data_IF_460001922177
#
_entry.id   IF_460001922177
#
_cell.length_a   1.000
_cell.length_b   1.000
_cell.length_c   1.000
_cell.angle_alpha   90.00
_cell.angle_beta   90.00
_cell.angle_gamma   90.00
#
_symmetry.space_group_name_H-M   'P 1'
#
loop_
_entity.id
_entity.type
_entity.pdbx_description
1 polymer ?
#
# COMPACT_ATOMS: atom_id res chain seq x y z
N UNK A 1 -47.46 43.16 -4.05
CA UNK A 1 -47.19 42.82 -5.74
C UNK A 1 -45.24 42.31 -5.57
N UNK A 2 -45.82 41.04 -5.80
CA UNK A 2 -44.38 40.07 -5.80
C UNK A 2 -43.84 39.28 -6.73
N UNK A 3 -43.08 39.46 -7.74
CA UNK A 3 -42.84 39.31 -8.94
C UNK A 3 -42.60 37.77 -8.91
N UNK A 4 -42.90 36.68 -9.37
CA UNK A 4 -42.49 35.12 -9.59
C UNK A 4 -41.51 35.71 -10.50
N UNK A 5 -40.08 35.20 -10.13
CA UNK A 5 -39.02 34.69 -11.56
C UNK A 5 -39.10 33.33 -11.43
N UNK A 6 -39.74 33.07 -12.92
CA UNK A 6 -39.79 31.31 -13.02
C UNK A 6 -38.58 31.57 -13.94
N UNK A 7 -37.39 30.41 -13.44
CA UNK A 7 -36.50 30.08 -13.54
C UNK A 7 -36.68 28.76 -14.53
N UNK A 8 -37.24 29.30 -15.73
CA UNK A 8 -36.54 28.08 -17.04
C UNK A 8 -35.48 28.28 -17.63
N UNK A 9 -35.06 27.19 -17.69
CA UNK A 9 -34.12 26.88 -18.62
C UNK A 9 -33.63 25.43 -18.37
N UNK A 10 -34.19 24.14 -18.73
CA UNK A 10 -33.46 23.13 -19.10
C UNK A 10 -32.28 23.04 -19.89
N UNK A 11 -30.93 23.57 -19.84
CA UNK A 11 -29.93 23.39 -20.10
C UNK A 11 -29.12 22.03 -20.17
N UNK A 12 -29.46 21.16 -21.26
CA UNK A 12 -28.36 20.04 -21.78
C UNK A 12 -27.12 20.45 -21.26
N UNK A 13 -26.62 19.61 -20.51
CA UNK A 13 -25.10 19.60 -20.11
C UNK A 13 -24.38 19.38 -21.43
N UNK A 14 -23.23 20.36 -22.01
CA UNK A 14 -22.21 20.04 -23.18
C UNK A 14 -22.10 18.84 -23.11
N UNK A 15 -22.32 18.35 -24.33
CA UNK A 15 -21.56 16.53 -24.43
C UNK A 15 -19.87 16.48 -24.08
N UNK A 16 -20.01 16.15 -23.07
CA UNK A 16 -18.57 15.85 -22.90
C UNK A 16 -18.02 15.40 -24.29
N UNK A 17 -16.59 16.20 -24.52
CA UNK A 17 -16.15 16.00 -25.69
C UNK A 17 -15.40 14.90 -25.52
N UNK A 18 -14.79 14.33 -24.80
CA UNK A 18 -14.11 12.92 -24.00
C UNK A 18 -14.68 12.56 -23.27
N UNK A 19 -15.47 11.15 -23.68
CA UNK A 19 -16.02 9.98 -22.76
C UNK A 19 -14.89 9.47 -22.53
N UNK A 20 -14.76 8.60 -21.27
CA UNK A 20 -13.95 8.08 -20.90
C UNK A 20 -13.70 6.69 -21.71
N UNK A 21 -12.65 5.52 -21.62
CA UNK A 21 -12.35 4.71 -23.07
C UNK A 21 -12.79 3.51 -22.19
N UNK A 22 -13.45 3.41 -21.42
CA UNK A 22 -13.69 2.30 -20.85
C UNK A 22 -15.24 1.81 -20.52
N UNK A 23 -15.83 1.20 -20.89
CA UNK A 23 -16.96 1.01 -20.26
C UNK A 23 -17.08 0.14 -18.74
N UNK A 24 -17.73 0.47 -17.56
CA UNK A 24 -17.80 0.34 -16.22
C UNK A 24 -19.10 0.00 -16.21
N UNK A 25 -19.82 -1.28 -15.54
CA UNK A 25 -20.68 -1.81 -15.22
C UNK A 25 -20.34 -2.37 -13.99
N UNK A 26 -21.56 -1.94 -12.74
CA UNK A 26 -22.55 -1.01 -12.95
C UNK A 26 -21.95 0.21 -12.76
N UNK A 27 -22.53 1.28 -13.77
CA UNK A 27 -21.90 2.75 -13.28
C UNK A 27 -21.58 3.51 -12.18
N UNK A 28 -23.35 2.93 -10.98
CA UNK A 28 -23.03 2.99 -10.20
C UNK A 28 -22.23 2.12 -9.19
N UNK A 29 -20.96 2.42 -8.45
CA UNK A 29 -20.22 1.80 -7.19
C UNK A 29 -21.02 1.54 -5.95
N UNK A 30 -22.31 0.46 -5.86
CA UNK A 30 -22.94 0.52 -4.40
C UNK A 30 -22.24 -1.04 -4.29
N UNK A 31 -22.33 -1.22 -3.02
CA UNK A 31 -21.85 -2.87 -2.62
C UNK A 31 -23.58 -3.01 -1.97
N UNK A 32 -23.85 -3.76 -2.21
CA UNK A 32 -25.34 -4.55 -1.83
C UNK A 32 -25.41 -5.07 -0.42
N UNK A 33 -26.11 -5.03 0.06
CA UNK A 33 -26.68 -6.26 1.42
C UNK A 33 -26.17 -7.73 1.50
N UNK A 34 -25.75 -8.24 0.11
CA UNK A 34 -25.40 -9.11 -0.12
C UNK A 34 -23.56 -8.96 0.84
N UNK A 35 -22.99 -7.83 0.85
CA UNK A 35 -21.41 -7.02 0.97
C UNK A 35 -20.54 -7.18 0.24
N UNK A 36 -20.81 -7.71 -1.21
CA UNK A 36 -19.65 -8.25 -2.53
C UNK A 36 -20.58 -7.17 -3.71
N UNK A 37 -19.58 -6.53 -4.64
CA UNK A 37 -19.92 -6.02 -5.71
C UNK A 37 -19.04 -6.71 -6.88
N UNK A 38 -19.97 -7.28 -7.72
CA UNK A 38 -18.74 -7.58 -8.89
C UNK A 38 -18.99 -6.25 -9.87
N UNK A 39 -17.78 -5.41 -10.80
CA UNK A 39 -17.07 -4.28 -11.16
C UNK A 39 -16.85 -5.60 -12.76
N UNK A 40 -17.41 -5.14 -13.88
CA UNK A 40 -17.40 -5.12 -15.11
C UNK A 40 -17.11 -4.29 -15.82
N UNK A 41 -15.65 -4.47 -16.32
CA UNK A 41 -14.86 -3.16 -17.13
C UNK A 41 -14.37 -3.56 -18.60
N UNK A 42 -15.08 -3.20 -19.37
CA UNK A 42 -14.57 -3.53 -20.74
C UNK A 42 -13.87 -2.46 -21.63
N UNK A 43 -13.05 -3.05 -22.43
CA UNK A 43 -12.15 -2.17 -23.58
C UNK A 43 -13.02 -2.10 -24.72
N UNK A 44 -14.08 -1.05 -24.98
CA UNK A 44 -14.45 -0.96 -26.61
C UNK A 44 -13.95 -0.36 -27.64
N UNK A 45 -12.22 -0.24 -27.14
CA UNK A 45 -11.91 0.15 -28.23
C UNK A 45 -11.21 -0.74 -28.97
N UNK A 46 -10.81 -0.79 -30.14
CA UNK A 46 -9.75 -2.16 -31.42
C UNK A 46 -8.59 -2.28 -31.14
N UNK A 47 -8.27 -1.72 -30.07
CA UNK A 47 -6.51 -1.37 -29.51
C UNK A 47 -6.38 -1.73 -28.13
N UNK A 48 -5.22 -2.49 -27.68
CA UNK A 48 -5.35 -3.08 -26.19
C UNK A 48 -4.36 -1.38 -26.04
N UNK A 49 -4.64 -1.67 -24.71
CA UNK A 49 -3.83 -0.53 -24.05
C UNK A 49 -3.70 -0.88 -22.58
N UNK A 50 -2.82 0.20 -21.54
CA UNK A 50 -2.64 -0.04 -20.22
C UNK A 50 -3.75 0.13 -19.59
N UNK A 51 -4.31 -0.44 -18.48
CA UNK A 51 -5.12 -0.10 -17.45
C UNK A 51 -4.29 -0.30 -16.33
N UNK A 52 -4.63 0.94 -15.44
CA UNK A 52 -4.03 0.26 -13.80
C UNK A 52 -5.18 0.64 -13.08
N UNK A 53 -5.44 -0.03 -12.00
CA UNK A 53 -6.79 0.06 -11.04
C UNK A 53 -5.80 0.15 -9.49
N UNK A 54 -6.43 1.14 -8.92
CA UNK A 54 -6.13 2.06 -7.61
C UNK A 54 -7.21 1.81 -6.89
N UNK A 55 -7.67 1.18 -5.78
CA UNK A 55 -8.57 1.12 -5.10
C UNK A 55 -8.25 1.95 -3.37
N UNK A 56 -9.05 3.08 -3.35
CA UNK A 56 -8.61 3.74 -1.83
C UNK A 56 -10.28 3.51 -0.98
N UNK A 57 -9.91 2.91 0.06
CA UNK A 57 -11.14 2.92 0.81
C UNK A 57 -10.56 2.87 2.22
N UNK A 58 -11.82 3.21 3.32
CA UNK A 58 -11.29 2.60 4.73
C UNK A 58 -11.74 1.18 4.60
N UNK A 59 -13.27 0.79 4.19
CA UNK A 59 -14.15 -0.51 4.56
C UNK A 59 -14.14 -1.38 3.35
N UNK A 60 -13.88 -0.68 2.15
CA UNK A 60 -13.85 -1.89 0.90
C UNK A 60 -12.37 -2.49 0.73
N UNK A 61 -12.39 -3.75 -0.10
CA UNK A 61 -11.32 -4.29 -0.34
C UNK A 61 -11.12 -5.06 -1.61
N UNK A 62 -10.47 -5.38 -2.34
CA UNK A 62 -10.68 -6.54 -3.89
C UNK A 62 -10.20 -7.56 -3.09
N UNK A 63 -11.58 -8.28 -3.35
CA UNK A 63 -11.25 -10.17 -2.97
C UNK A 63 -10.34 -10.39 -4.02
N UNK A 64 -10.96 -10.03 -5.42
CA UNK A 64 -10.25 -10.53 -6.62
C UNK A 64 -10.64 -9.99 -7.97
N UNK A 65 -9.36 -10.35 -8.68
CA UNK A 65 -9.65 -9.01 -10.36
C UNK A 65 -9.27 -10.84 -11.06
N UNK A 66 -10.28 -11.08 -12.39
CA UNK A 66 -10.13 -12.14 -13.09
C UNK A 66 -10.88 -11.41 -14.44
N UNK A 67 -10.38 -12.53 -15.91
CA UNK A 67 -10.49 -12.35 -16.53
C UNK A 67 -10.93 -13.82 -17.59
N UNK A 68 -11.65 -14.01 -18.20
CA UNK A 68 -11.56 -14.97 -19.40
C UNK A 68 -11.21 -15.29 -20.55
N UNK A 69 -9.98 -16.41 -20.44
CA UNK A 69 -9.18 -16.64 -21.62
C UNK A 69 -9.73 -18.52 -22.35
N UNK A 70 -10.03 -18.49 -23.13
CA UNK A 70 -10.18 -19.88 -23.32
C UNK A 70 -11.10 -20.54 -22.92
N UNK A 71 -12.66 -19.55 -21.98
CA UNK A 71 -13.39 -19.96 -21.45
C UNK A 71 -12.97 -20.36 -19.79
N UNK A 72 -11.78 -20.43 -19.54
CA UNK A 72 -11.10 -20.03 -18.43
C UNK A 72 -10.48 -19.16 -17.59
N UNK A 73 -11.11 -19.19 -16.32
CA UNK A 73 -10.68 -17.59 -15.66
C UNK A 73 -9.15 -17.51 -15.18
N UNK A 74 -8.70 -17.00 -15.26
CA UNK A 74 -7.49 -15.98 -15.35
C UNK A 74 -7.38 -14.93 -14.45
N UNK A 75 -6.56 -15.74 -12.83
CA UNK A 75 -6.13 -14.53 -12.02
C UNK A 75 -5.44 -13.35 -12.36
N UNK A 76 -6.14 -12.06 -11.84
CA UNK A 76 -4.82 -11.24 -12.02
C UNK A 76 -4.35 -10.52 -10.88
N UNK A 77 -2.79 -10.70 -10.61
CA UNK A 77 -2.43 -10.23 -9.39
C UNK A 77 -2.73 -9.02 -8.84
N UNK A 78 -2.89 -9.30 -7.80
CA UNK A 78 -3.11 -8.00 -7.09
C UNK A 78 -2.44 -7.66 -5.74
N UNK A 79 -1.80 -6.48 -5.95
CA UNK A 79 -0.61 -5.91 -4.71
C UNK A 79 -0.83 -4.67 -3.95
N UNK A 80 -0.60 -4.80 -2.65
CA UNK A 80 -0.21 -3.98 -1.69
C UNK A 80 1.05 -3.05 -2.80
N UNK A 81 0.88 -1.88 -2.68
CA UNK A 81 1.83 -1.15 -2.77
C UNK A 81 1.90 0.02 -2.04
N UNK A 82 3.17 0.52 -1.21
CA UNK A 82 3.82 1.42 -0.77
C UNK A 82 4.01 2.48 -1.61
N UNK A 83 3.55 3.85 -1.65
CA UNK A 83 3.60 5.17 -2.69
C UNK A 83 4.79 5.86 -1.70
N UNK A 84 6.19 5.68 -1.06
CA UNK A 84 7.13 6.23 -0.34
C UNK A 84 7.44 7.34 -1.29
N UNK A 85 6.84 7.87 -2.59
CA UNK A 85 7.79 8.87 -3.49
C UNK A 85 6.74 10.03 -3.31
N UNK A 86 5.67 10.14 -2.97
CA UNK A 86 4.76 11.62 -3.12
C UNK A 86 5.49 12.51 -2.00
N UNK A 87 5.93 13.22 -3.12
CA UNK A 87 6.97 14.59 -2.25
C UNK A 87 6.19 15.18 -1.42
N UNK A 88 7.45 15.36 -0.03
CA UNK A 88 6.23 16.17 1.22
C UNK A 88 5.49 17.73 1.16
N UNK A 89 5.91 18.09 -0.34
CA UNK A 89 5.42 19.66 -0.29
C UNK A 89 4.22 19.71 -0.98
N UNK A 90 3.88 18.37 -1.77
CA UNK A 90 2.56 18.41 -2.10
C UNK A 90 1.62 17.55 -0.75
N UNK A 91 2.16 17.19 0.23
CA UNK A 91 1.41 16.58 1.25
C UNK A 91 1.55 17.38 2.84
N UNK A 92 0.36 18.86 2.87
CA UNK A 92 0.69 20.03 3.82
C UNK A 92 -0.08 18.85 5.04
N UNK A 93 -0.17 17.46 4.70
CA UNK A 93 -0.93 16.55 5.45
C UNK A 93 -0.53 15.23 5.74
N UNK A 94 1.02 15.12 6.30
CA UNK A 94 1.49 13.45 6.10
C UNK A 94 0.32 12.33 7.37
N UNK A 95 -0.79 11.87 6.92
CA UNK A 95 -0.83 10.70 7.21
C UNK A 95 -1.43 9.93 5.87
N UNK A 96 -1.34 10.14 4.57
CA UNK A 96 -1.49 9.57 3.60
C UNK A 96 -0.03 8.63 2.89
N UNK A 97 0.03 7.47 3.90
CA UNK A 97 0.65 6.64 3.16
C UNK A 97 -0.51 5.56 2.42
N UNK A 98 -0.77 6.32 1.16
CA UNK A 98 -2.11 5.84 0.30
C UNK A 98 -1.78 4.42 0.14
N UNK A 99 -2.11 3.33 1.26
CA UNK A 99 -1.50 2.03 0.24
C UNK A 99 -3.30 1.61 -0.15
N UNK A 100 -3.26 1.72 -1.44
CA UNK A 100 -4.29 1.46 -2.16
C UNK A 100 -3.15 -0.27 -2.95
N UNK A 101 -5.12 -0.84 -2.89
CA UNK A 101 -4.70 -2.29 -3.70
C UNK A 101 -4.26 -1.46 -5.18
N UNK A 102 -3.14 -2.16 -5.82
CA UNK A 102 -2.84 -1.85 -7.20
C UNK A 102 -2.88 -2.76 -8.19
N UNK A 103 -3.50 -2.91 -8.86
CA UNK A 103 -3.18 -3.93 -9.95
C UNK A 103 -3.58 -3.05 -11.38
N UNK A 104 -3.12 -4.23 -12.37
CA UNK A 104 -2.53 -3.59 -13.59
C UNK A 104 -2.89 -4.71 -14.97
N UNK A 105 -3.45 -4.00 -15.85
CA UNK A 105 -3.39 -4.95 -17.10
C UNK A 105 -3.61 -4.78 -18.01
N UNK A 106 -3.02 -4.96 -19.24
CA UNK A 106 -3.17 -4.57 -20.31
C UNK A 106 -5.05 -5.23 -21.13
N UNK A 107 -5.53 -4.47 -21.38
CA UNK A 107 -7.09 -4.53 -21.78
C UNK A 107 -7.07 -5.23 -23.17
N UNK A 108 -7.47 -5.89 -23.70
CA UNK A 108 -7.24 -6.27 -25.12
C UNK A 108 -8.58 -5.92 -25.76
N UNK A 109 -9.04 -5.99 -26.95
CA UNK A 109 -10.65 -5.57 -27.58
C UNK A 109 -11.76 -6.04 -27.17
N UNK A 110 -12.51 -5.82 -26.19
CA UNK A 110 -13.88 -6.25 -26.07
C UNK A 110 -13.08 -7.56 -25.01
N UNK A 111 -12.28 -7.32 -24.19
CA UNK A 111 -11.97 -8.06 -23.13
C UNK A 111 -12.51 -7.62 -22.21
N UNK A 112 -13.29 -8.26 -20.95
CA UNK A 112 -14.54 -8.25 -19.47
C UNK A 112 -13.24 -8.56 -18.75
N UNK A 113 -12.81 -7.35 -17.77
CA UNK A 113 -12.23 -7.61 -16.61
C UNK A 113 -12.96 -7.29 -15.55
N UNK A 114 -13.08 -8.14 -14.40
CA UNK A 114 -14.30 -8.70 -13.75
C UNK A 114 -13.29 -8.56 -12.46
N UNK A 115 -14.29 -7.61 -11.01
CA UNK A 115 -13.39 -7.24 -10.30
C UNK A 115 -14.45 -7.57 -9.30
N UNK A 116 -14.29 -8.18 -7.89
CA UNK A 116 -15.09 -8.10 -6.82
C UNK A 116 -14.42 -7.85 -6.06
N UNK A 117 -15.18 -6.57 -5.74
CA UNK A 117 -15.01 -5.74 -4.15
C UNK A 117 -15.75 -6.26 -2.82
N UNK A 118 -15.30 -6.04 -2.09
CA UNK A 118 -16.39 -6.66 -0.42
C UNK A 118 -15.68 -5.55 0.40
N UNK A 119 -17.05 -5.50 1.59
CA UNK A 119 -16.91 -5.03 3.05
C UNK A 119 -15.50 -5.71 3.49
N UNK A 120 -14.92 -5.34 3.93
CA UNK A 120 -13.77 -5.80 4.95
C UNK A 120 -14.00 -6.28 6.72
N UNK A 121 -13.87 -7.46 6.44
CA UNK A 121 -14.36 -8.32 7.67
C UNK A 121 -13.66 -7.48 8.83
N UNK A 122 -12.37 -7.48 9.16
CA UNK A 122 -11.64 -6.68 9.47
C UNK A 122 -10.72 -6.05 9.24
N UNK A 123 -10.76 -4.98 10.37
CA UNK A 123 -10.07 -3.76 10.64
C UNK A 123 -9.13 -3.63 11.17
N UNK A 124 -8.36 -4.73 11.00
CA UNK A 124 -6.73 -5.07 11.38
C UNK A 124 -5.45 -4.95 10.41
N UNK A 125 -4.75 -4.66 10.90
CA UNK A 125 -3.58 -4.62 9.84
C UNK A 125 -3.16 -3.14 9.25
N UNK A 126 -2.62 -2.93 8.09
CA UNK A 126 -2.08 -1.49 7.59
C UNK A 126 -2.98 -0.17 7.43
N UNK A 127 -4.16 -0.79 7.48
CA UNK A 127 -5.53 0.19 7.01
C UNK A 127 -5.82 0.91 8.13
N UNK A 128 -5.55 0.20 9.62
CA UNK A 128 -5.36 1.51 10.96
C UNK A 128 -4.26 2.55 10.71
N UNK A 129 -3.68 2.31 10.33
CA UNK A 129 -2.14 3.19 10.14
C UNK A 129 -2.68 4.64 9.36
N UNK A 130 -3.61 4.92 8.83
CA UNK A 130 -4.00 5.60 8.02
C UNK A 130 -4.91 6.68 7.77
N UNK A 131 -5.20 7.72 7.45
CA UNK A 131 -6.08 8.67 7.44
C UNK A 131 -6.65 8.86 6.36
N UNK A 132 -8.05 8.60 6.44
CA UNK A 132 -9.06 8.81 5.74
C UNK A 132 -10.31 9.80 5.95
N UNK A 133 -11.06 10.97 4.54
CA UNK A 133 -11.18 12.33 4.70
C UNK A 133 -12.91 11.41 4.84
N UNK A 134 -13.05 10.42 4.34
CA UNK A 134 -14.63 9.64 4.06
C UNK A 134 -14.17 8.27 4.34
N UNK A 135 -15.37 7.81 5.01
CA UNK A 135 -16.15 6.01 5.12
C UNK A 135 -15.66 5.66 3.64
N UNK A 136 -16.17 6.38 2.60
CA UNK A 136 -16.67 5.67 1.59
C UNK A 136 -14.99 5.93 0.74
N UNK A 137 -15.22 4.81 -0.43
CA UNK A 137 -14.14 5.34 -1.12
C UNK A 137 -14.17 5.52 -2.50
N UNK A 138 -13.12 5.34 -3.15
CA UNK A 138 -13.23 5.14 -4.94
C UNK A 138 -11.94 4.53 -5.58
N UNK A 139 -12.97 3.87 -6.81
CA UNK A 139 -12.16 2.98 -7.83
C UNK A 139 -11.49 3.94 -8.71
N UNK A 140 -10.08 3.78 -8.66
CA UNK A 140 -9.34 4.88 -9.70
C UNK A 140 -9.05 4.11 -10.53
N UNK A 141 -9.35 4.27 -11.87
CA UNK A 141 -9.33 3.90 -12.84
C UNK A 141 -8.03 4.72 -14.15
N UNK A 142 -7.29 3.92 -14.41
CA UNK A 142 -6.00 5.29 -15.13
C UNK A 142 -5.95 4.02 -16.40
N UNK A 143 -5.61 4.72 -17.47
CA UNK A 143 -5.73 3.83 -18.94
C UNK A 143 -4.43 5.20 -19.25
N UNK A 144 -3.64 4.09 -19.89
CA UNK A 144 -2.49 4.59 -20.63
C UNK A 144 -2.42 3.93 -21.92
N UNK A 145 -2.11 4.89 -22.93
CA UNK A 145 -1.90 4.45 -24.45
C UNK A 145 -0.14 5.27 -24.76
N UNK A 146 0.37 4.37 -25.46
CA UNK A 146 2.12 5.39 -25.68
C UNK A 146 2.06 4.87 -27.04
N UNK A 147 2.06 5.60 -27.84
CA UNK A 147 2.33 6.15 -29.56
C UNK A 147 3.62 6.19 -29.73
N UNK A 148 3.92 5.16 -30.68
CA UNK A 148 5.22 4.99 -30.94
C UNK A 148 5.09 6.40 -32.46
N UNK A 149 6.19 7.11 -32.57
CA UNK A 149 6.56 7.57 -33.82
C UNK A 149 7.51 6.74 -34.60
N UNK A 150 6.77 6.02 -35.83
CA UNK A 150 7.86 5.50 -36.90
C UNK A 150 8.13 6.31 -37.27
N UNK A 151 9.70 7.02 -36.82
CA UNK A 151 10.47 7.45 -38.30
C UNK A 151 11.26 6.13 -38.97
N UNK A 152 10.86 6.05 -40.76
CA UNK A 152 11.12 5.28 -41.51
C UNK A 152 12.50 6.10 -42.06
N UNK A 153 13.46 6.24 -41.48
CA UNK A 153 14.73 6.46 -42.61
C UNK A 153 15.24 5.18 -42.75
N UNK A 154 15.61 4.72 -43.49
CA UNK A 154 16.07 3.43 -44.81
C UNK A 154 17.10 2.11 -44.17
N UNK A 155 17.25 2.67 -43.49
CA UNK A 155 18.66 1.64 -42.46
C UNK A 155 18.24 1.09 -40.71
N UNK A 156 17.03 1.63 -40.44
CA UNK A 156 16.74 1.58 -38.59
C UNK A 156 15.62 1.47 -38.69
N UNK A 157 14.77 0.98 -37.88
CA UNK A 157 13.12 1.37 -37.41
C UNK A 157 13.51 1.56 -35.79
N UNK A 158 13.41 3.00 -35.72
CA UNK A 158 13.28 3.33 -34.20
C UNK A 158 12.44 3.73 -33.30
N UNK A 159 11.33 3.08 -32.47
CA UNK A 159 10.38 3.29 -31.84
C UNK A 159 11.01 4.25 -30.54
N UNK A 160 10.23 5.27 -30.57
CA UNK A 160 10.62 6.58 -29.98
C UNK A 160 9.13 7.12 -29.47
N UNK A 161 8.53 6.96 -28.10
CA UNK A 161 7.15 7.10 -28.19
C UNK A 161 6.85 9.09 -27.75
N UNK A 162 6.38 9.46 -29.15
CA UNK A 162 6.16 10.78 -29.12
C UNK A 162 5.10 11.30 -28.38
N UNK A 163 3.72 10.25 -28.23
CA UNK A 163 2.63 10.62 -27.89
C UNK A 163 2.62 9.67 -26.13
N UNK A 164 2.25 10.59 -25.11
CA UNK A 164 1.72 9.59 -24.50
C UNK A 164 0.33 10.48 -23.49
N UNK A 165 -1.00 9.11 -24.20
CA UNK A 165 -2.20 9.65 -23.71
C UNK A 165 -2.71 9.05 -22.57
N UNK A 166 -3.08 9.97 -21.58
CA UNK A 166 -3.54 9.57 -20.26
C UNK A 166 -5.06 9.59 -20.00
N UNK A 167 -5.92 8.72 -19.50
CA UNK A 167 -7.19 9.09 -19.11
C UNK A 167 -7.36 8.77 -17.70
N UNK A 168 -7.58 8.94 -16.94
CA UNK A 168 -8.13 8.73 -15.38
C UNK A 168 -9.77 8.92 -15.26
N UNK A 169 -10.02 7.84 -14.63
CA UNK A 169 -11.89 8.05 -14.08
C UNK A 169 -11.64 8.00 -12.43
N UNK A 170 -12.56 8.97 -11.28
CA UNK A 170 -12.46 7.95 -10.30
C UNK A 170 -13.76 7.70 -9.84
N UNK A 171 -13.95 7.13 -9.54
CA UNK A 171 -15.59 6.09 -9.45
C UNK A 171 -16.10 6.05 -7.93
N UNK A 172 -16.64 7.01 -7.43
CA UNK A 172 -17.40 6.54 -5.84
C UNK A 172 -18.05 4.93 -5.69
N UNK A 173 -17.14 4.72 -4.77
CA UNK A 173 -17.39 3.72 -4.28
C UNK A 173 -18.17 3.68 -2.72
N UNK A 174 -19.18 3.26 -2.71
CA UNK A 174 -20.36 3.24 -1.50
C UNK A 174 -20.85 2.00 -1.26
N UNK A 175 -21.50 1.70 0.43
CA UNK A 175 -22.49 0.71 0.70
C UNK A 175 -23.75 1.17 0.84
N UNK A 176 -24.72 0.27 0.06
CA UNK A 176 -26.18 0.81 0.30
C UNK A 176 -26.44 1.28 1.85
N UNK A 177 -27.50 2.45 1.92
CA UNK A 177 -27.76 2.41 3.58
C UNK A 177 -28.17 1.33 4.42
N UNK A 178 -29.14 0.55 3.58
CA UNK A 178 -30.44 0.23 3.56
C UNK A 178 -29.40 -1.37 4.88
N UNK A 179 -28.25 -1.74 4.23
CA UNK A 179 -27.24 -3.00 4.69
C UNK A 179 -27.18 -2.29 5.78
N UNK A 180 -26.82 -3.51 6.81
CA UNK A 180 -27.02 -4.03 8.11
C UNK A 180 -25.11 -3.31 8.24
N UNK A 181 -24.54 -3.80 7.74
CA UNK A 181 -22.76 -3.84 7.26
C UNK A 181 -22.83 -2.24 7.47
N UNK A 182 -23.80 -0.87 6.89
CA UNK A 182 -23.23 0.52 6.29
C UNK A 182 -23.69 0.84 8.26
N UNK A 183 -24.40 0.93 8.75
CA UNK A 183 -23.85 1.13 10.56
C UNK A 183 -22.72 1.13 10.94
N UNK A 184 -22.37 -0.20 10.61
CA UNK A 184 -21.37 -1.00 11.06
C UNK A 184 -20.15 -0.08 11.07
N UNK A 185 -19.81 0.37 9.33
CA UNK A 185 -19.34 1.32 8.63
C UNK A 185 -18.84 2.30 9.22
N UNK A 186 -20.26 3.01 9.91
CA UNK A 186 -20.52 4.45 10.05
C UNK A 186 -19.32 4.59 11.70
N UNK A 187 -20.09 3.46 12.58
CA UNK A 187 -19.67 3.39 13.73
C UNK A 187 -17.62 3.11 13.32
N UNK A 188 -17.18 2.39 12.75
CA UNK A 188 -15.63 2.16 13.14
C UNK A 188 -15.11 3.06 12.15
N UNK A 189 -15.88 4.22 11.51
CA UNK A 189 -15.18 5.35 10.62
C UNK A 189 -15.29 6.18 11.67
N UNK A 190 -15.66 6.53 12.62
CA UNK A 190 -16.01 7.41 13.75
C UNK A 190 -15.30 7.15 14.84
N UNK A 191 -14.85 6.02 15.18
CA UNK A 191 -13.51 5.53 15.76
C UNK A 191 -12.65 5.90 15.33
N UNK A 192 -12.51 5.61 14.35
CA UNK A 192 -10.95 5.95 13.53
C UNK A 192 -10.59 7.01 13.13
N UNK A 193 -11.62 7.96 12.60
CA UNK A 193 -11.56 9.67 13.20
C UNK A 193 -11.17 10.14 14.72
N UNK A 194 -11.60 9.16 15.74
CA UNK A 194 -11.47 9.70 16.67
C UNK A 194 -9.71 9.28 17.12
N UNK A 195 -9.32 8.31 16.94
CA UNK A 195 -8.02 7.46 16.48
C UNK A 195 -7.23 8.63 15.88
N UNK A 196 -7.53 9.48 14.76
CA UNK A 196 -6.75 10.14 14.30
C UNK A 196 -6.63 11.57 15.15
N UNK A 197 -7.78 12.52 15.26
CA UNK A 197 -7.51 12.98 16.55
C UNK A 197 -6.78 12.83 17.36
N UNK A 198 -6.61 12.09 18.14
CA UNK A 198 -5.93 11.41 19.48
C UNK A 198 -4.31 11.73 18.71
N UNK A 199 -3.98 10.91 17.83
CA UNK A 199 -3.10 10.79 17.19
C UNK A 199 -1.99 12.02 16.62
N UNK A 200 -2.92 13.18 16.16
CA UNK A 200 -2.63 14.68 15.95
C UNK A 200 -2.80 15.24 17.36
N UNK A 201 -2.95 14.98 18.18
CA UNK A 201 -3.21 15.50 19.55
C UNK A 201 -1.50 15.42 20.21
N UNK A 202 -1.36 13.77 20.02
CA UNK A 202 0.19 13.16 20.46
C UNK A 202 1.16 13.68 19.55
N UNK A 203 0.85 14.17 18.14
CA UNK A 203 2.15 14.61 17.46
C UNK A 203 2.20 16.23 17.82
N UNK A 204 1.13 16.80 18.29
CA UNK A 204 1.31 18.41 17.81
C UNK A 204 2.01 18.65 19.57
N UNK A 205 1.89 17.31 20.51
CA UNK A 205 2.40 18.04 22.08
C UNK A 205 4.32 17.41 21.48
N UNK A 206 5.08 18.50 21.31
CA UNK A 206 6.15 18.31 20.58
C UNK A 206 7.01 18.22 22.01
N UNK A 207 7.68 17.81 22.84
CA UNK A 207 9.25 17.76 23.82
C UNK A 207 10.23 18.27 23.14
N UNK A 208 11.23 19.07 23.92
CA UNK A 208 12.49 19.54 23.19
C UNK A 208 13.37 19.23 22.66
N UNK A 209 13.32 17.87 22.36
CA UNK A 209 14.33 17.48 20.93
C UNK A 209 13.78 17.51 19.93
N UNK A 210 12.42 17.46 19.81
CA UNK A 210 11.62 17.03 18.62
C UNK A 210 11.69 18.81 17.88
N UNK A 211 11.74 19.42 18.97
CA UNK A 211 11.72 21.34 18.98
C UNK A 211 12.88 21.66 17.99
N UNK A 212 13.81 20.91 18.34
CA UNK A 212 15.34 21.53 18.15
C UNK A 212 15.89 20.69 17.06
N UNK A 213 15.15 19.43 16.61
CA UNK A 213 15.46 18.66 14.95
C UNK A 213 14.61 19.50 13.93
N UNK A 214 13.57 19.76 14.30
CA UNK A 214 12.43 21.07 13.45
C UNK A 214 12.91 21.80 13.34
N UNK A 215 13.84 22.80 13.61
CA UNK A 215 14.84 23.99 13.39
C UNK A 215 16.43 23.64 12.22
N UNK A 216 16.23 22.46 12.02
CA UNK A 216 17.53 21.81 11.27
C UNK A 216 17.52 21.52 10.33
N UNK A 217 16.17 20.77 9.70
CA UNK A 217 16.22 20.34 8.32
C UNK A 217 15.68 21.00 6.97
N UNK A 218 16.94 20.89 5.99
CA UNK A 218 16.93 21.08 5.08
C UNK A 218 16.55 19.92 4.62
N UNK A 219 15.87 19.15 3.68
CA UNK A 219 15.65 18.46 2.70
C UNK A 219 17.08 17.20 2.21
N UNK A 220 17.12 16.23 3.38
CA UNK A 220 18.41 15.17 3.26
C UNK A 220 17.46 13.75 3.55
N UNK A 221 17.74 12.92 3.02
CA UNK A 221 17.23 11.38 2.74
C UNK A 221 17.47 10.47 3.70
N UNK A 222 17.59 11.25 4.76
CA UNK A 222 17.56 10.59 6.35
C UNK A 222 16.27 10.71 7.44
N UNK A 223 15.19 11.39 6.64
CA UNK A 223 13.76 11.85 7.10
C UNK A 223 13.44 10.29 7.46
N UNK A 224 13.79 9.36 6.50
CA UNK A 224 12.60 7.70 5.85
C UNK A 224 12.86 7.04 8.20
N UNK A 225 14.19 6.96 8.45
CA UNK A 225 14.38 6.42 9.37
C UNK A 225 13.58 7.19 10.66
N UNK A 226 13.84 8.40 10.47
CA UNK A 226 13.73 9.14 11.86
C UNK A 226 11.87 8.69 11.93
N UNK A 227 11.26 9.21 10.44
CA UNK A 227 9.71 9.06 10.90
C UNK A 227 9.10 7.58 11.45
N UNK A 228 10.07 6.47 11.09
CA UNK A 228 9.34 5.70 11.54
C UNK A 228 9.90 5.24 12.85
N UNK A 229 10.73 5.48 13.33
CA UNK A 229 11.15 4.92 14.64
C UNK A 229 9.85 6.04 15.70
N UNK A 230 9.88 7.26 15.12
CA UNK A 230 8.48 8.10 15.58
C UNK A 230 6.97 7.54 15.38
N UNK A 231 6.71 7.68 14.46
CA UNK A 231 5.47 6.78 14.18
C UNK A 231 5.70 5.25 15.31
N UNK A 232 6.36 4.39 15.66
CA UNK A 232 6.06 3.53 16.34
C UNK A 232 5.59 3.75 17.58
N UNK A 233 6.51 4.59 18.31
CA UNK A 233 6.62 5.57 19.75
C UNK A 233 4.80 5.92 19.78
N UNK A 234 4.57 7.13 18.75
CA UNK A 234 3.17 7.37 18.73
C UNK A 234 2.00 6.51 18.55
N UNK A 235 2.09 4.94 17.89
CA UNK A 235 1.55 3.52 18.07
C UNK A 235 1.33 3.07 18.88
N UNK A 236 2.52 2.94 19.93
CA UNK A 236 2.62 2.29 21.19
C UNK A 236 2.17 3.04 22.47
N UNK A 237 1.99 4.26 22.27
CA UNK A 237 1.18 5.93 22.92
C UNK A 237 -0.42 4.91 22.82
N UNK A 238 -0.76 5.19 22.08
CA UNK A 238 -2.11 5.15 21.55
C UNK A 238 -2.59 3.70 21.85
N UNK A 239 -1.84 2.65 21.44
CA UNK A 239 -2.02 0.83 21.99
C UNK A 239 -2.29 1.01 23.64
N UNK A 240 -1.34 1.86 24.42
CA UNK A 240 -1.43 2.09 25.83
C UNK A 240 -2.10 2.55 26.49
N UNK A 241 -2.50 3.90 26.27
CA UNK A 241 -3.11 5.36 26.35
C UNK A 241 -4.25 5.67 25.68
N UNK A 242 -4.68 5.37 24.50
CA UNK A 242 -5.93 5.81 23.68
C UNK A 242 -7.20 5.94 23.85
N UNK A 243 -7.54 5.42 24.59
CA UNK A 243 -8.91 5.97 25.38
C UNK A 243 -9.02 6.75 26.86
N UNK A 244 -7.87 7.27 27.07
CA UNK A 244 -7.19 7.80 28.30
C UNK A 244 -7.06 9.40 27.56
N UNK A 245 -6.14 9.64 26.34
CA UNK A 245 -5.96 10.64 25.90
C UNK A 245 -6.81 11.86 25.94
N UNK A 246 -7.93 11.50 25.25
CA UNK A 246 -9.10 12.33 25.43
C UNK A 246 -9.32 12.89 26.67
N UNK A 247 -9.06 12.72 27.90
CA UNK A 247 -9.11 13.56 28.99
C UNK A 247 -7.56 14.27 29.91
N UNK A 248 -6.42 13.86 28.88
CA UNK A 248 -5.41 14.53 29.33
C UNK A 248 -5.60 15.67 28.89
N UNK A 249 -4.53 16.83 29.64
CA UNK A 249 -3.74 17.83 28.82
C UNK A 249 -2.90 17.56 28.11
N UNK A 250 -2.07 18.45 27.55
CA UNK A 250 -1.11 18.74 26.51
C UNK A 250 0.36 18.62 27.36
N UNK A 251 0.20 18.81 28.58
CA UNK A 251 1.72 18.68 29.55
C UNK A 251 1.64 17.35 29.73
N UNK A 252 0.60 16.70 29.78
CA UNK A 252 0.38 15.12 30.56
C UNK A 252 0.87 14.17 29.24
N UNK A 253 0.26 14.44 28.24
CA UNK A 253 0.41 14.00 26.99
C UNK A 253 1.97 13.88 26.92
N UNK A 254 2.83 14.87 26.93
CA UNK A 254 3.98 15.38 26.48
C UNK A 254 4.84 14.85 27.43
N UNK A 255 4.39 14.61 28.82
CA UNK A 255 5.10 13.55 29.88
C UNK A 255 5.53 12.22 29.30
N UNK A 256 3.82 11.91 29.30
CA UNK A 256 3.81 10.17 28.59
C UNK A 256 4.71 10.04 27.00
N UNK A 257 4.70 10.94 26.15
CA UNK A 257 5.79 10.82 25.17
C UNK A 257 7.64 10.55 25.94
N UNK A 258 7.89 11.94 26.63
CA UNK A 258 9.06 11.32 26.99
C UNK A 258 9.77 9.89 27.73
N UNK A 259 8.40 10.19 29.15
CA UNK A 259 8.52 8.48 29.84
C UNK A 259 8.46 7.29 28.66
N UNK A 260 7.51 7.32 27.93
CA UNK A 260 7.74 6.06 26.22
C UNK A 260 8.85 6.06 25.93
N UNK A 261 9.46 7.11 25.65
CA UNK A 261 10.64 7.14 25.00
C UNK A 261 11.83 6.46 26.12
N UNK A 262 12.04 7.23 26.75
CA UNK A 262 12.90 6.87 28.05
C UNK A 262 12.85 5.27 28.12
N UNK A 263 11.63 4.83 28.18
CA UNK A 263 11.76 2.86 28.69
C UNK A 263 11.84 2.36 27.66
N UNK A 264 11.53 2.63 26.29
CA UNK A 264 12.10 2.04 24.93
C UNK A 264 13.65 2.50 24.98
N UNK A 265 14.18 3.48 24.81
CA UNK A 265 15.40 3.25 25.38
C UNK A 265 16.41 2.17 25.91
N UNK A 266 15.35 2.31 27.49
CA UNK A 266 16.28 0.98 28.35
C UNK A 266 16.06 0.05 27.84
N UNK A 267 15.13 -0.65 27.33
CA UNK A 267 14.83 -1.77 26.78
C UNK A 267 15.98 -2.59 25.82
N UNK A 268 15.92 -1.15 24.84
CA UNK A 268 16.89 -1.55 23.77
C UNK A 268 18.71 -1.91 23.98
N UNK A 269 18.87 -1.02 24.78
CA UNK A 269 19.88 -0.81 25.93
C UNK A 269 20.16 -2.29 26.59
N UNK A 270 19.03 -2.65 27.33
CA UNK A 270 18.96 -3.88 27.72
C UNK A 270 18.55 -5.19 26.90
N UNK A 271 18.24 -5.20 25.85
CA UNK A 271 18.45 -6.27 24.48
C UNK A 271 19.12 -6.45 23.82
N UNK A 272 19.91 -4.82 23.34
CA UNK A 272 20.81 -5.21 22.88
C UNK A 272 22.24 -6.36 23.02
N UNK A 273 22.94 -6.17 24.42
CA UNK A 273 23.51 -7.09 24.76
C UNK A 273 23.42 -8.64 24.59
N UNK A 274 22.26 -8.56 25.05
CA UNK A 274 21.40 -10.26 24.61
C UNK A 274 21.39 -11.07 23.09
N UNK A 275 21.11 -9.42 22.31
CA UNK A 275 21.31 -10.18 20.28
C UNK A 275 22.45 -10.46 20.29
N UNK A 276 23.54 -9.48 20.75
CA UNK A 276 25.16 -9.76 20.27
C UNK A 276 25.43 -10.83 20.97
N UNK A 277 25.04 -11.42 22.00
CA UNK A 277 25.53 -12.46 22.40
C UNK A 277 24.24 -13.99 22.05
N UNK A 278 23.26 -13.44 21.66
CA UNK A 278 22.70 -14.89 20.56
C UNK A 278 23.21 -15.23 19.16
N UNK A 279 24.05 -14.14 18.68
CA UNK A 279 24.46 -13.79 17.27
C UNK A 279 25.73 -14.22 17.49
N UNK A 280 26.20 -13.84 18.36
CA UNK A 280 27.91 -14.62 18.75
C UNK A 280 27.34 -15.85 18.76
N UNK A 281 26.91 -16.79 19.35
CA UNK A 281 26.46 -17.77 19.72
C UNK A 281 26.17 -18.42 18.47
N UNK A 282 25.36 -18.13 17.45
CA UNK A 282 24.79 -18.56 16.24
C UNK A 282 25.65 -18.52 15.39
N UNK A 283 26.94 -17.73 15.55
CA UNK A 283 28.28 -17.45 14.68
C UNK A 283 29.32 -18.19 15.00
N UNK A 284 29.48 -18.73 16.03
CA UNK A 284 30.23 -19.71 16.65
C UNK A 284 30.12 -21.12 16.32
N UNK A 285 28.67 -21.52 16.24
CA UNK A 285 27.87 -22.85 15.87
C UNK A 285 27.91 -22.87 14.39
N UNK A 286 28.10 -22.03 13.47
CA UNK A 286 27.95 -21.72 12.31
C UNK A 286 29.62 -22.47 11.74
N UNK A 287 30.52 -21.50 12.33
CA UNK A 287 32.04 -21.83 12.11
C UNK A 287 32.61 -23.11 12.86
N UNK A 288 31.49 -23.55 14.22
CA UNK A 288 31.74 -25.32 14.66
C UNK A 288 31.58 -26.51 13.25
N UNK A 289 30.39 -25.57 12.48
CA UNK A 289 29.76 -26.68 11.23
C UNK A 289 30.62 -26.42 10.11
N UNK A 290 31.09 -25.76 10.16
CA UNK A 290 32.25 -25.74 8.90
C UNK A 290 33.35 -26.23 8.97
N UNK A 291 33.82 -25.91 10.35
CA UNK A 291 35.23 -26.72 10.47
C UNK A 291 34.67 -28.51 10.71
N UNK A 292 33.59 -28.98 10.99
CA UNK A 292 33.54 -30.14 11.28
C UNK A 292 33.69 -30.61 9.63
N UNK A 293 32.69 -30.04 8.83
CA UNK A 293 32.49 -30.32 7.00
C UNK A 293 33.82 -30.42 6.78
N UNK A 294 34.82 -29.48 6.69
CA UNK A 294 36.32 -29.92 6.43
C UNK A 294 36.81 -30.57 6.40
N UNK A 295 36.68 -31.25 8.35
CA UNK A 295 37.34 -32.06 8.62
C UNK A 295 37.03 -33.53 7.97
N UNK A 296 35.37 -33.76 7.92
CA UNK A 296 35.14 -34.79 7.15
C UNK A 296 35.47 -35.01 5.82
N UNK A 297 35.71 -33.68 5.22
CA UNK A 297 36.04 -33.31 3.52
C UNK A 297 37.27 -33.70 3.61
N UNK A 298 38.56 -33.70 4.50
CA UNK A 298 39.59 -34.03 4.47
C UNK A 298 40.03 -35.62 5.00
N UNK A 299 38.74 -35.87 5.95
CA UNK A 299 39.17 -37.56 6.05
C UNK A 299 38.74 -38.49 4.70
N UNK A 300 37.42 -37.77 4.20
CA UNK A 300 37.23 -38.90 2.99
C UNK A 300 38.34 -38.39 1.97
N UNK A 301 39.34 -37.54 1.55
CA UNK A 301 40.29 -37.26 0.38
C UNK A 301 41.45 -38.16 0.93
N UNK A 302 41.73 -38.63 2.49
CA UNK A 302 42.72 -39.22 2.50
C UNK A 302 41.91 -41.11 2.13
N UNK A 303 41.21 -41.27 2.69
CA UNK A 303 40.65 -42.52 2.13
C UNK A 303 40.45 -43.20 1.02
N UNK A 304 40.11 -41.87 0.03
CA UNK A 304 40.46 -42.09 -1.70
C UNK A 304 41.52 -42.45 -2.07
N UNK A 305 43.00 -41.76 -1.29
CA UNK A 305 43.81 -41.45 -2.13
C UNK A 305 45.13 -42.87 -1.28
N UNK A 306 44.73 -43.59 -0.16
CA UNK A 306 44.89 -44.75 0.36
C UNK A 306 44.33 -46.43 -0.51
N UNK A 307 42.94 -45.87 -1.09
CA UNK A 307 42.37 -46.97 -1.60
C UNK A 307 43.25 -46.51 -3.55
N UNK A 308 43.44 -45.59 -3.89
CA UNK A 308 44.27 -45.74 -5.14
C UNK A 308 45.84 -46.35 -5.20
N UNK A 309 47.00 -46.13 -3.70
CA UNK A 309 47.65 -46.58 -3.49
C UNK A 309 47.91 -48.39 -3.36
N UNK A 310 46.57 -48.65 -3.09
CA UNK A 310 46.54 -49.87 -2.82
C UNK A 310 46.09 -50.82 -4.40
N UNK A 311 45.02 -49.99 -5.16
CA UNK A 311 44.99 -50.33 -6.54
C UNK A 311 46.42 -50.59 -7.34
N UNK A 312 46.85 -49.84 -6.83
CA UNK A 312 48.56 -49.74 -7.83
C UNK A 312 49.59 -51.08 -7.23
N UNK A 313 49.22 -51.49 -6.06
CA UNK A 313 50.09 -52.62 -5.66
C UNK A 313 49.85 -53.98 -6.08
N UNK A 314 48.38 -53.80 -6.52
CA UNK A 314 47.65 -55.32 -7.01
C UNK A 314 47.98 -56.17 -8.05
N UNK A 315 49.11 -54.69 -9.16
CA UNK A 315 48.62 -54.51 -10.21
C UNK A 315 50.89 -54.72 -10.92
N UNK A 316 51.37 -55.03 -9.79
CA UNK A 316 52.63 -55.85 -10.23
C UNK A 316 52.90 -56.89 -10.14
#
# INVERSE_FOLDING_TARGET
>A
MAKNIETNKSGKPPSALFNFPLNVTPEKLVIPSSGHLDVQITNPMSEPFQVIFVLYSFYFDVERAWYLKDGKEVYVNIQWKLFPYIKAELIQEFDMISNSKIFSRILESEEVLHIRIKCEDKFDGIKKKFTYDQPNGYLHIKCEVKIDHVVRNQKKIQFDPKFHLKASSYIPLSIDPECEKAKELAEKYSEQQKHQVRRQRIKNCRFGKEQKESKKCCWDYEEVTVNEKTHEIYVGILTKYGSKIDKLSDDEISKIKVDYEKEKWRKLDEEAPRQKEQQAAEDAKREEAVKKQIEEELTVVGMKKEKKKAKKCVLM
#
